data_IF_167094487358
#
_entry.id   IF_167094487358
#
_cell.length_a   1.000
_cell.length_b   1.000
_cell.length_c   1.000
_cell.angle_alpha   90.00
_cell.angle_beta   90.00
_cell.angle_gamma   90.00
#
_symmetry.space_group_name_H-M   'P 1'
#
loop_
_entity.id
_entity.type
_entity.pdbx_description
1 polymer ?
#
# COMPACT_ATOMS: atom_id res chain seq x y z
N UNK A 1 41.95 73.25 3.64
CA UNK A 1 40.58 72.92 3.89
C UNK A 1 40.13 71.71 4.02
N UNK A 2 40.28 71.76 5.66
CA UNK A 2 38.63 70.70 6.23
C UNK A 2 38.50 69.88 5.53
N UNK A 3 38.34 68.50 6.42
CA UNK A 3 37.32 68.06 6.66
C UNK A 3 36.38 66.71 5.83
N UNK A 4 35.75 66.13 6.41
CA UNK A 4 35.42 65.19 7.40
C UNK A 4 34.98 63.82 7.22
N UNK A 5 35.42 62.92 8.61
CA UNK A 5 34.25 61.71 8.29
C UNK A 5 32.56 61.79 8.06
N UNK A 6 31.91 60.73 8.20
CA UNK A 6 30.73 60.10 8.57
C UNK A 6 29.96 59.44 7.22
N UNK A 7 29.70 58.14 7.62
CA UNK A 7 28.57 57.31 8.53
C UNK A 7 27.28 57.72 7.64
N UNK A 8 26.34 56.36 7.40
CA UNK A 8 25.18 56.04 7.76
C UNK A 8 24.07 56.35 6.86
N UNK A 9 23.06 55.41 6.14
CA UNK A 9 22.39 54.37 6.78
C UNK A 9 22.20 53.30 5.95
N UNK A 10 21.64 51.76 6.50
CA UNK A 10 20.77 51.03 5.74
C UNK A 10 19.48 51.56 5.18
N UNK A 11 18.73 51.46 4.34
CA UNK A 11 17.54 51.59 4.01
C UNK A 11 16.70 49.85 3.99
N UNK A 12 16.16 49.83 5.01
CA UNK A 12 15.24 48.59 5.04
C UNK A 12 14.25 48.55 3.98
N UNK A 13 13.67 47.41 3.45
CA UNK A 13 12.75 46.94 2.86
C UNK A 13 11.77 45.66 3.42
N UNK A 14 11.00 45.59 4.11
CA UNK A 14 9.64 45.32 4.37
C UNK A 14 9.37 44.21 3.22
N UNK A 15 9.91 43.22 3.92
CA UNK A 15 9.35 42.06 3.13
C UNK A 15 8.11 40.78 3.29
N UNK A 16 6.83 41.36 2.66
CA UNK A 16 5.65 40.70 2.92
C UNK A 16 5.49 39.50 3.76
N UNK A 17 4.91 39.38 5.00
CA UNK A 17 4.24 38.17 5.57
C UNK A 17 3.59 36.90 4.23
N UNK A 18 3.92 35.47 4.25
CA UNK A 18 2.91 34.68 3.50
C UNK A 18 1.80 34.28 3.87
N UNK A 19 0.75 34.76 3.33
CA UNK A 19 -0.49 34.36 3.71
C UNK A 19 -0.85 33.08 3.93
N UNK A 20 -1.27 32.76 5.36
CA UNK A 20 -1.94 31.67 6.41
C UNK A 20 -3.69 31.99 5.79
N UNK A 21 -4.09 31.10 5.18
CA UNK A 21 -5.42 31.62 5.38
C UNK A 21 -6.12 30.69 6.81
N UNK A 22 -6.47 30.96 7.49
CA UNK A 22 -7.35 30.63 8.54
C UNK A 22 -8.95 30.49 8.73
N UNK A 23 -9.33 29.05 8.28
CA UNK A 23 -10.96 29.42 9.15
C UNK A 23 -10.59 28.74 10.34
N UNK A 24 -11.63 29.55 10.96
CA UNK A 24 -11.83 29.09 12.32
C UNK A 24 -13.42 28.48 12.56
N UNK A 25 -13.77 27.92 13.08
CA UNK A 25 -14.76 27.03 13.01
C UNK A 25 -15.92 27.22 14.50
N UNK A 26 -17.05 27.05 14.81
CA UNK A 26 -17.41 27.18 15.80
C UNK A 26 -16.69 25.61 16.58
N UNK A 27 -16.27 25.79 17.56
CA UNK A 27 -15.83 24.97 18.42
C UNK A 27 -14.25 25.04 18.43
N UNK A 28 -13.19 26.36 17.91
CA UNK A 28 -12.16 26.32 18.04
C UNK A 28 -11.23 25.39 17.31
N UNK A 29 -12.08 24.87 16.60
CA UNK A 29 -11.19 23.65 15.32
C UNK A 29 -10.51 25.04 14.41
N UNK A 30 -8.89 24.59 14.34
CA UNK A 30 -8.13 25.60 13.08
C UNK A 30 -7.90 24.39 12.50
N UNK A 31 -8.62 25.04 11.00
CA UNK A 31 -7.81 24.45 9.81
C UNK A 31 -6.80 25.25 9.35
N UNK A 32 -5.66 24.56 9.36
CA UNK A 32 -4.94 25.59 9.14
C UNK A 32 -3.63 24.90 7.80
N UNK A 33 -4.05 25.56 6.89
CA UNK A 33 -3.20 24.82 6.06
C UNK A 33 -1.54 25.78 5.99
N UNK A 34 -1.00 24.81 6.75
CA UNK A 34 0.24 25.53 6.75
C UNK A 34 1.33 24.54 7.11
N UNK A 35 2.95 24.54 7.08
CA UNK A 35 3.39 24.05 6.90
C UNK A 35 3.59 23.28 8.51
N UNK A 36 3.99 22.30 8.52
CA UNK A 36 4.22 21.36 9.90
C UNK A 36 5.16 20.04 9.91
N UNK A 37 5.96 19.86 10.25
CA UNK A 37 6.72 18.99 10.83
C UNK A 37 5.69 17.65 11.85
N UNK A 38 5.88 16.34 11.40
CA UNK A 38 5.59 15.46 12.64
C UNK A 38 5.94 15.49 13.60
N UNK A 39 5.06 15.48 14.47
CA UNK A 39 5.44 15.45 16.11
C UNK A 39 6.30 14.03 16.50
N UNK A 40 7.27 14.09 17.05
CA UNK A 40 8.06 12.61 17.88
C UNK A 40 7.37 11.66 18.05
N UNK A 41 6.17 12.32 18.49
CA UNK A 41 4.60 10.53 18.82
C UNK A 41 3.93 10.58 17.77
N UNK A 42 3.94 11.41 16.52
CA UNK A 42 3.01 11.62 15.38
C UNK A 42 2.91 10.10 14.64
N UNK A 43 1.85 8.98 15.05
CA UNK A 43 1.62 8.03 14.03
C UNK A 43 1.22 8.34 12.26
N UNK A 44 2.43 7.37 11.67
CA UNK A 44 2.02 7.47 10.15
C UNK A 44 1.31 6.21 9.45
N UNK A 45 0.38 6.90 8.75
CA UNK A 45 -0.60 6.30 7.69
C UNK A 45 -0.17 6.35 6.06
N UNK A 46 0.53 5.50 5.77
CA UNK A 46 0.45 5.46 4.30
C UNK A 46 -0.59 4.20 3.34
N UNK A 47 -0.37 4.25 1.99
CA UNK A 47 -0.65 3.60 0.92
C UNK A 47 -1.06 2.19 1.90
N UNK A 48 -0.49 1.34 2.48
CA UNK A 48 -0.59 -0.43 2.48
C UNK A 48 -1.58 0.27 3.83
N UNK A 49 -1.97 0.92 5.20
CA UNK A 49 -2.38 0.95 6.19
C UNK A 49 -4.08 0.76 5.25
N UNK A 50 -4.70 -0.46 5.94
CA UNK A 50 -6.00 -0.12 5.84
C UNK A 50 -7.28 0.65 5.88
N UNK A 51 -6.87 1.51 7.06
CA UNK A 51 -7.38 3.00 7.00
C UNK A 51 -7.42 4.05 6.33
N UNK A 52 -6.63 3.73 5.02
CA UNK A 52 -6.70 4.61 4.10
C UNK A 52 -7.22 4.20 3.05
N UNK A 53 -7.98 4.85 2.26
CA UNK A 53 -8.78 4.44 1.09
C UNK A 53 -8.90 5.16 0.24
N UNK A 54 -8.97 5.35 -0.85
CA UNK A 54 -8.00 5.62 -2.54
C UNK A 54 -9.53 5.38 -3.20
N UNK A 55 -9.90 6.30 -3.69
CA UNK A 55 -11.39 6.38 -4.74
C UNK A 55 -11.25 7.18 -5.79
N UNK A 56 -11.55 6.42 -7.23
CA UNK A 56 -11.55 6.63 -8.29
C UNK A 56 -9.85 6.14 -9.20
N UNK A 57 -9.48 6.97 -9.70
CA UNK A 57 -8.21 6.45 -10.79
C UNK A 57 -6.98 7.26 -10.09
N UNK A 58 -5.95 6.27 -8.97
CA UNK A 58 -5.38 6.09 -9.05
C UNK A 58 -4.13 5.08 -9.29
N UNK A 59 -2.88 5.78 -8.95
CA UNK A 59 -1.45 5.22 -10.10
C UNK A 59 -0.54 4.92 -8.88
N UNK A 60 0.20 3.89 -8.74
CA UNK A 60 1.04 3.92 -8.16
C UNK A 60 2.38 5.00 -8.52
N UNK A 61 3.50 5.04 -8.05
CA UNK A 61 4.15 6.24 -8.70
C UNK A 61 5.61 6.19 -7.28
N UNK A 62 6.67 6.18 -8.00
CA UNK A 62 7.70 6.43 -7.23
C UNK A 62 7.95 7.58 -6.54
N UNK A 63 7.56 8.07 -5.56
CA UNK A 63 7.92 9.14 -5.33
C UNK A 63 8.81 9.18 -3.51
N UNK A 64 10.26 8.89 -3.61
CA UNK A 64 10.88 8.64 -2.77
C UNK A 64 10.77 9.61 -1.31
N UNK A 65 10.12 9.08 -0.11
CA UNK A 65 10.41 10.04 1.08
C UNK A 65 10.90 9.17 2.41
N UNK A 66 11.69 9.54 3.16
CA UNK A 66 12.46 9.02 4.55
C UNK A 66 11.61 7.91 5.15
N UNK A 67 9.65 8.84 4.84
CA UNK A 67 9.11 8.42 5.89
C UNK A 67 7.93 6.89 5.32
N UNK A 68 7.71 7.07 4.34
CA UNK A 68 6.80 6.42 3.74
C UNK A 68 7.52 5.53 2.57
N UNK A 69 8.83 5.62 2.71
CA UNK A 69 9.26 4.50 1.68
C UNK A 69 9.10 5.15 0.12
N UNK A 70 9.37 4.26 -0.90
CA UNK A 70 9.52 4.48 -2.30
C UNK A 70 8.91 4.93 -2.99
N UNK A 71 7.14 4.49 -2.21
CA UNK A 71 6.18 4.72 -3.12
C UNK A 71 5.27 5.39 -3.13
N UNK A 72 4.35 6.23 -3.51
CA UNK A 72 3.43 6.76 -3.46
C UNK A 72 1.91 6.99 -3.97
N UNK A 73 0.99 7.74 -4.35
CA UNK A 73 -0.33 7.22 -4.92
C UNK A 73 -0.53 8.78 -5.79
N UNK A 74 -0.45 8.68 -7.02
CA UNK A 74 -0.80 10.07 -7.44
C UNK A 74 -2.30 9.69 -8.35
N UNK A 75 -2.93 10.75 -8.73
CA UNK A 75 -3.93 10.73 -9.33
C UNK A 75 -4.37 12.07 -10.33
N UNK A 76 -4.55 11.75 -11.59
CA UNK A 76 -5.03 13.30 -12.64
C UNK A 76 -6.25 13.49 -12.76
N UNK A 77 -7.09 12.99 -12.10
CA UNK A 77 -8.65 12.62 -12.20
C UNK A 77 -9.25 13.60 -11.18
N UNK A 78 -9.98 15.01 -11.43
CA UNK A 78 -10.90 15.82 -10.72
C UNK A 78 -12.11 14.97 -9.93
N UNK A 79 -12.03 15.01 -8.40
CA UNK A 79 -12.98 14.34 -7.98
C UNK A 79 -12.13 12.61 -6.97
N UNK A 80 -11.38 12.36 -7.41
CA UNK A 80 -10.77 11.43 -7.11
C UNK A 80 -9.98 11.74 -5.36
N UNK A 81 -10.61 10.35 -4.58
CA UNK A 81 -10.39 11.16 -3.43
C UNK A 81 -9.19 9.86 -2.75
N UNK A 82 -8.46 10.47 -1.28
CA UNK A 82 -8.31 9.60 -0.43
C UNK A 82 -9.10 10.18 0.95
N UNK A 83 -9.41 8.91 1.81
CA UNK A 83 -9.84 9.30 2.98
C UNK A 83 -9.27 8.49 4.04
N UNK A 84 -9.27 8.98 5.33
CA UNK A 84 -8.39 8.15 6.23
C UNK A 84 -9.16 7.86 7.62
N UNK A 85 -9.43 7.48 8.09
CA UNK A 85 -10.11 6.94 9.90
C UNK A 85 -8.79 6.99 11.13
N UNK A 86 -9.37 8.18 11.46
CA UNK A 86 -7.95 7.86 12.52
C UNK A 86 -8.89 8.48 14.34
N UNK A 87 -7.73 8.39 14.80
CA UNK A 87 -8.22 9.04 16.58
C UNK A 87 -7.03 9.48 16.81
N UNK A 88 -7.22 11.41 16.99
CA UNK A 88 -6.01 12.32 17.79
C UNK A 88 -6.52 13.06 18.02
N UNK A 89 -6.01 14.37 18.00
CA UNK A 89 -6.40 15.76 17.83
C UNK A 89 -5.91 16.61 16.64
N UNK A 90 -5.00 15.90 16.01
CA UNK A 90 -4.56 16.81 14.83
C UNK A 90 -4.45 15.58 13.65
N UNK A 91 -4.31 15.99 12.72
CA UNK A 91 -4.07 14.92 11.38
C UNK A 91 -3.27 15.97 9.74
N UNK A 92 -2.53 15.61 9.06
CA UNK A 92 -1.87 16.58 8.19
C UNK A 92 -1.46 15.72 7.11
N UNK A 93 -1.19 15.81 6.15
CA UNK A 93 -1.06 15.37 4.83
C UNK A 93 0.33 15.01 4.01
N UNK A 94 0.75 14.19 3.71
CA UNK A 94 2.34 13.82 3.45
C UNK A 94 1.71 14.00 1.82
N UNK A 95 2.36 14.63 0.81
CA UNK A 95 2.43 14.93 -0.38
C UNK A 95 3.89 15.27 -1.09
N UNK A 96 3.87 14.97 -2.51
CA UNK A 96 4.87 15.74 -3.08
C UNK A 96 4.41 17.06 -3.44
N UNK A 97 5.72 17.68 -3.06
CA UNK A 97 5.90 19.14 -3.32
C UNK A 97 6.64 19.79 -4.63
N UNK A 98 6.25 20.83 -5.45
CA UNK A 98 6.46 21.43 -6.58
C UNK A 98 5.83 20.67 -7.81
N UNK A 99 6.54 19.73 -8.85
CA UNK A 99 6.06 19.28 -10.01
C UNK A 99 6.61 17.43 -9.40
N UNK A 100 6.29 16.86 -10.88
CA UNK A 100 6.31 15.87 -11.21
C UNK A 100 8.26 15.64 -11.64
N UNK A 101 8.90 15.18 -11.16
CA UNK A 101 10.79 14.98 -11.31
C UNK A 101 10.77 14.30 -12.79
N UNK A 102 11.67 14.35 -12.87
CA UNK A 102 12.34 13.29 -14.49
C UNK A 102 12.74 11.63 -14.09
N UNK A 103 12.42 11.11 -12.67
CA UNK A 103 12.89 9.90 -12.22
C UNK A 103 11.95 9.31 -12.73
N UNK A 104 10.97 9.45 -13.70
CA UNK A 104 10.09 8.53 -13.77
C UNK A 104 10.40 7.50 -14.92
N UNK A 105 10.94 7.40 -15.55
CA UNK A 105 11.75 7.35 -16.86
C UNK A 105 10.44 7.02 -18.41
N UNK A 106 9.63 8.59 -17.61
CA UNK A 106 8.19 8.38 -18.35
C UNK A 106 7.84 10.13 -18.46
N UNK A 107 8.29 10.46 -19.43
CA UNK A 107 7.47 11.63 -20.04
C UNK A 107 6.54 11.81 -20.44
N UNK A 108 5.26 12.53 -18.77
CA UNK A 108 4.60 12.65 -19.64
C UNK A 108 4.02 14.39 -19.79
N UNK A 109 2.90 15.00 -20.35
CA UNK A 109 2.73 16.41 -20.57
C UNK A 109 2.71 17.24 -19.92
N UNK A 110 2.63 16.93 -18.28
CA UNK A 110 2.59 17.64 -16.93
C UNK A 110 3.89 17.73 -16.16
N UNK A 111 4.86 16.80 -16.64
CA UNK A 111 6.41 16.74 -16.40
C UNK A 111 6.82 18.38 -15.87
N UNK A 112 7.46 18.37 -14.59
CA UNK A 112 7.85 19.73 -14.41
C UNK A 112 6.76 20.86 -13.84
N UNK A 113 5.50 20.71 -14.17
CA UNK A 113 4.90 21.34 -14.00
C UNK A 113 4.36 21.40 -12.05
N UNK A 114 4.15 22.84 -11.65
CA UNK A 114 3.31 22.95 -10.02
C UNK A 114 2.21 21.59 -9.87
N UNK A 115 2.33 21.15 -8.68
CA UNK A 115 1.25 19.77 -8.68
C UNK A 115 -0.50 21.25 -8.14
N UNK A 116 -1.50 20.57 -7.85
CA UNK A 116 -2.85 20.65 -8.41
C UNK A 116 -3.39 21.00 -6.52
N UNK A 117 -4.43 21.48 -6.88
CA UNK A 117 -5.30 21.61 -5.43
C UNK A 117 -6.10 20.53 -5.03
N UNK A 118 -6.27 20.35 -4.13
CA UNK A 118 -7.44 19.16 -3.39
C UNK A 118 -8.17 20.35 -2.08
N UNK A 119 -9.47 19.64 -2.32
CA UNK A 119 -10.12 19.90 -0.97
C UNK A 119 -10.04 19.09 0.24
N UNK A 120 -10.11 19.59 1.41
CA UNK A 120 -10.21 18.54 2.55
C UNK A 120 -11.84 19.42 3.10
N UNK A 121 -12.06 17.90 3.52
CA UNK A 121 -12.79 17.94 4.63
C UNK A 121 -12.79 17.07 6.02
N UNK A 122 -13.26 17.56 7.02
CA UNK A 122 -13.22 16.87 8.52
C UNK A 122 -14.22 16.60 9.04
N UNK A 123 -14.83 15.56 9.07
CA UNK A 123 -15.84 15.42 9.92
C UNK A 123 -17.52 15.24 8.84
N UNK A 124 -17.35 15.53 7.57
CA UNK A 124 -18.16 16.25 6.80
C UNK A 124 -18.28 17.43 7.02
N UNK A 125 -17.34 18.53 7.97
CA UNK A 125 -17.47 20.10 7.85
C UNK A 125 -17.41 20.46 6.30
N UNK A 126 -17.32 21.52 6.60
CA UNK A 126 -17.35 22.52 5.11
C UNK A 126 -16.19 22.16 4.31
N UNK A 127 -15.61 22.32 3.46
CA UNK A 127 -14.18 22.07 2.57
C UNK A 127 -13.35 23.28 2.59
N UNK A 128 -12.63 23.06 2.75
CA UNK A 128 -11.01 23.64 2.47
C UNK A 128 -10.17 23.00 2.01
N UNK A 129 -9.88 24.34 0.79
CA UNK A 129 -8.86 23.85 -0.56
C UNK A 129 -7.22 24.18 0.32
N UNK A 130 -6.43 23.05 -0.08
CA UNK A 130 -5.51 23.28 0.05
C UNK A 130 -4.38 23.00 -1.19
N UNK A 131 -3.25 23.64 -1.38
CA UNK A 131 -2.22 23.31 -2.46
C UNK A 131 -1.20 22.79 -2.20
N UNK A 132 -1.43 21.35 -2.87
CA UNK A 132 -0.73 20.18 -2.76
C UNK A 132 0.77 20.63 -3.55
N UNK A 133 1.24 21.55 -4.46
CA UNK A 133 2.83 22.32 -5.50
C UNK A 133 3.50 22.60 -4.31
N UNK A 134 3.40 22.77 -2.45
CA UNK A 134 4.63 23.19 -1.85
C UNK A 134 4.69 22.74 -0.73
N UNK A 135 5.56 22.93 -0.08
CA UNK A 135 6.57 22.31 0.95
C UNK A 135 6.16 20.67 1.70
N UNK A 136 5.55 20.26 0.77
CA UNK A 136 5.31 18.55 0.81
C UNK A 136 4.72 18.10 2.23
N UNK A 137 4.02 18.50 2.98
CA UNK A 137 3.23 18.69 4.50
C UNK A 137 2.98 19.06 4.49
N UNK A 138 1.21 19.14 4.56
CA UNK A 138 0.20 20.06 4.77
C UNK A 138 -0.27 19.71 6.47
N UNK A 139 -0.69 20.27 7.60
CA UNK A 139 -1.61 20.44 8.39
C UNK A 139 -2.77 20.66 7.68
N UNK A 140 -3.80 19.81 8.06
CA UNK A 140 -4.84 19.77 8.02
C UNK A 140 -6.17 20.00 8.52
N UNK A 141 -5.84 19.89 10.26
CA UNK A 141 -6.16 20.25 11.03
C UNK A 141 -5.64 19.99 12.90
N UNK A 142 -5.89 21.17 13.52
CA UNK A 142 -5.13 20.62 14.87
C UNK A 142 -5.98 21.64 15.68
N UNK A 143 -6.13 21.11 17.14
CA UNK A 143 -7.29 21.00 17.85
C UNK A 143 -8.41 20.14 18.33
N UNK A 144 -8.53 18.82 17.71
CA UNK A 144 -9.92 18.68 17.17
C UNK A 144 -10.05 17.68 19.12
N UNK A 145 -11.02 17.87 18.89
CA UNK A 145 -11.45 16.94 20.80
C UNK A 145 -10.86 15.61 20.23
N UNK A 146 -10.62 14.95 21.03
CA UNK A 146 -10.02 13.66 21.39
C UNK A 146 -11.05 12.56 21.43
N UNK A 147 -10.58 12.28 19.97
CA UNK A 147 -11.62 10.91 19.72
C UNK A 147 -11.45 10.95 18.40
N UNK A 148 -12.50 10.03 17.87
CA UNK A 148 -12.32 9.18 16.28
C UNK A 148 -12.78 10.51 15.14
N UNK A 149 -11.73 10.88 13.74
CA UNK A 149 -12.63 11.49 13.06
C UNK A 149 -12.06 10.31 11.88
N UNK A 150 -13.14 11.65 10.98
CA UNK A 150 -12.48 11.39 9.51
C UNK A 150 -11.84 12.27 8.49
N UNK A 151 -10.70 12.18 8.06
CA UNK A 151 -10.26 13.25 6.89
C UNK A 151 -10.36 12.79 5.08
N UNK A 152 -10.87 13.36 4.41
CA UNK A 152 -11.30 13.28 2.96
C UNK A 152 -10.46 14.35 2.26
N UNK A 153 -9.74 13.83 1.22
CA UNK A 153 -8.58 14.91 0.54
C UNK A 153 -9.25 14.65 -0.78
N UNK A 154 -9.85 15.56 -1.85
CA UNK A 154 -10.38 14.93 -3.13
C UNK A 154 -9.06 16.07 -3.91
N UNK A 155 -8.97 15.45 -4.98
CA UNK A 155 -8.77 16.49 -6.71
C UNK A 155 -9.54 17.28 -6.61
N UNK A 156 -8.74 18.89 -7.04
CA UNK A 156 -10.24 19.22 -7.68
C UNK A 156 -9.92 19.73 -8.90
N UNK A 157 -8.45 18.96 -9.30
CA UNK A 157 -8.25 19.15 -11.33
C UNK A 157 -7.71 20.35 -11.50
N UNK A 158 -7.58 21.06 -10.59
CA UNK A 158 -6.89 22.57 -10.97
C UNK A 158 -5.59 22.95 -10.33
N UNK A 159 -5.13 23.92 -10.78
CA UNK A 159 -3.65 24.64 -10.18
C UNK A 159 -3.38 25.68 -9.88
N UNK A 160 -2.79 25.82 -8.80
CA UNK A 160 -2.95 27.74 -8.25
C UNK A 160 -2.16 28.67 -9.29
N UNK A 161 -1.31 27.76 -10.14
CA UNK A 161 -0.29 28.54 -10.83
C UNK A 161 -1.06 28.57 -12.12
N UNK A 162 -0.47 29.32 -12.97
CA UNK A 162 -0.71 29.12 -14.31
C UNK A 162 0.11 28.39 -15.48
N UNK A 163 -0.77 27.58 -15.85
CA UNK A 163 0.01 26.29 -16.85
C UNK A 163 0.56 25.27 -15.50
N UNK A 164 0.00 25.13 -14.50
CA UNK A 164 0.32 23.91 -13.78
C UNK A 164 -0.96 23.09 -13.71
N UNK A 165 -0.55 21.76 -13.51
CA UNK A 165 -0.96 20.48 -13.27
C UNK A 165 -2.69 20.25 -12.33
N UNK A 166 -3.63 19.58 -12.92
CA UNK A 166 -4.33 19.33 -12.03
C UNK A 166 -4.32 17.99 -11.25
N UNK A 167 -2.81 17.41 -11.33
CA UNK A 167 -2.22 16.08 -10.79
C UNK A 167 -2.29 16.15 -9.08
N UNK A 168 -2.23 15.55 -8.28
CA UNK A 168 -2.48 15.18 -6.68
C UNK A 168 -1.52 14.40 -6.55
N UNK A 169 -0.68 14.28 -5.90
CA UNK A 169 0.36 13.02 -5.18
C UNK A 169 0.48 12.56 -3.87
N UNK A 170 -0.45 11.84 -3.21
CA UNK A 170 -0.45 11.59 -2.14
C UNK A 170 0.73 10.05 -1.46
N UNK A 171 1.82 10.44 -0.51
CA UNK A 171 2.54 9.90 0.27
C UNK A 171 1.55 9.06 1.47
N UNK A 172 0.47 10.15 2.16
CA UNK A 172 0.13 9.05 3.12
C UNK A 172 -0.35 10.54 4.27
N UNK A 173 -0.26 9.93 5.78
CA UNK A 173 -1.18 11.15 6.57
C UNK A 173 0.15 10.80 7.43
N UNK A 174 -0.29 11.85 8.43
CA UNK A 174 0.46 11.90 10.15
C UNK A 174 -0.78 12.22 11.18
N UNK A 175 -0.91 11.70 12.06
CA UNK A 175 -1.40 11.81 13.13
C UNK A 175 -1.08 12.15 14.12
N UNK A 176 -1.41 12.98 15.15
CA UNK A 176 -0.57 13.29 16.45
C UNK A 176 -1.62 13.71 18.11
N UNK A 177 -1.40 12.70 18.68
CA UNK A 177 -2.07 12.73 20.09
C UNK A 177 -1.38 13.23 21.13
N UNK A 178 -0.12 14.33 20.64
CA UNK A 178 0.48 14.46 21.90
C UNK A 178 -0.12 15.67 22.87
N UNK A 179 -1.38 16.29 22.26
CA UNK A 179 -1.73 17.56 23.01
C UNK A 179 -2.67 17.00 24.16
N UNK A 180 -2.44 15.47 24.38
CA UNK A 180 -3.38 15.02 24.80
C UNK A 180 -3.11 14.72 26.19
N UNK A 181 -3.07 15.59 27.78
CA UNK A 181 -2.31 16.02 28.72
C UNK A 181 -2.30 14.62 29.27
N UNK A 182 -3.45 13.71 29.66
CA UNK A 182 -3.45 12.79 30.48
C UNK A 182 -2.67 11.63 29.76
N UNK A 183 -1.79 10.92 30.35
CA UNK A 183 -1.11 9.87 29.51
C UNK A 183 -1.78 8.76 29.37
N UNK A 184 -2.73 8.41 30.00
CA UNK A 184 -3.48 6.55 30.58
C UNK A 184 -4.73 7.01 29.20
N UNK A 185 -5.34 8.59 29.47
CA UNK A 185 -6.28 8.70 27.62
C UNK A 185 -5.52 8.86 26.50
N UNK A 186 -4.25 9.26 26.81
CA UNK A 186 -3.38 9.54 25.32
C UNK A 186 -3.09 8.13 24.99
N UNK A 187 -2.68 6.85 25.64
CA UNK A 187 -3.10 6.05 25.52
C UNK A 187 -3.85 4.73 24.69
N UNK A 188 -4.49 5.62 25.38
CA UNK A 188 -6.30 4.78 25.27
C UNK A 188 -6.34 4.67 24.06
N UNK A 189 -6.39 5.95 23.27
CA UNK A 189 -6.62 6.89 21.81
C UNK A 189 -5.98 6.03 21.02
N UNK A 190 -4.24 5.62 21.47
CA UNK A 190 -3.06 5.18 20.51
C UNK A 190 -3.23 3.68 20.34
N UNK A 191 -4.51 3.44 21.68
CA UNK A 191 -4.80 1.75 21.68
C UNK A 191 -5.84 1.32 20.30
N UNK A 192 -7.05 2.38 20.99
CA UNK A 192 -8.31 2.46 20.29
C UNK A 192 -7.81 2.32 18.47
N UNK A 193 -6.99 3.40 18.24
CA UNK A 193 -6.65 3.67 16.96
C UNK A 193 -5.99 2.28 16.30
N UNK A 194 -4.79 1.65 17.43
CA UNK A 194 -4.24 0.41 16.52
C UNK A 194 -4.82 -0.85 16.17
N UNK A 195 -6.04 -0.38 16.89
CA UNK A 195 -7.23 -1.78 17.07
C UNK A 195 -7.35 -2.31 15.07
N UNK A 196 -7.38 -3.09 14.60
CA UNK A 196 -7.54 -3.67 13.03
C UNK A 196 -9.10 -4.67 12.91
N UNK A 197 -9.28 -4.40 11.65
CA UNK A 197 -10.67 -5.35 11.42
C UNK A 197 -11.99 -4.21 10.93
N UNK A 198 -13.34 -4.52 11.01
CA UNK A 198 -14.65 -3.62 10.10
C UNK A 198 -14.50 -2.53 11.71
N UNK A 199 -15.89 -1.90 11.13
CA UNK A 199 -16.53 -1.29 11.70
C UNK A 199 -16.91 -1.03 13.43
N UNK A 200 -17.06 -2.62 13.60
CA UNK A 200 -17.94 -3.20 14.85
C UNK A 200 -16.68 -2.79 16.07
N UNK A 201 -15.90 -3.58 15.62
CA UNK A 201 -14.16 -3.53 15.75
C UNK A 201 -13.64 -1.58 16.41
N UNK A 202 -13.77 -1.13 15.26
CA UNK A 202 -12.73 0.16 15.61
C UNK A 202 -14.33 1.50 16.42
N UNK A 203 -15.19 0.94 16.14
CA UNK A 203 -16.55 1.47 17.09
C UNK A 203 -16.32 0.91 18.49
N UNK A 204 -15.83 -0.39 18.58
CA UNK A 204 -16.03 -0.65 19.99
C UNK A 204 -14.83 -0.35 20.95
N UNK A 205 -13.54 -0.09 20.15
CA UNK A 205 -12.11 0.42 20.38
C UNK A 205 -12.45 2.30 20.85
N UNK A 206 -13.17 2.66 20.02
CA UNK A 206 -13.53 4.27 20.55
C UNK A 206 -14.25 4.23 21.53
N UNK A 207 -15.10 3.53 21.88
CA UNK A 207 -16.51 3.28 22.73
C UNK A 207 -15.87 3.65 24.21
N UNK A 208 -14.68 2.24 24.42
CA UNK A 208 -13.66 2.05 24.99
C UNK A 208 -12.94 3.23 25.53
N UNK A 209 -11.68 3.52 24.25
CA UNK A 209 -10.92 4.60 24.92
C UNK A 209 -11.67 5.61 25.44
N UNK A 210 -12.43 6.54 25.31
CA UNK A 210 -13.46 7.22 25.67
C UNK A 210 -13.93 7.13 27.13
N UNK A 211 -14.41 6.04 27.26
CA UNK A 211 -14.91 5.58 28.84
C UNK A 211 -13.45 5.09 29.86
N UNK A 212 -12.18 5.16 29.02
CA UNK A 212 -10.89 4.95 30.02
C UNK A 212 -10.75 5.88 31.21
N UNK A 213 -10.65 5.54 32.77
CA UNK A 213 -10.77 6.11 33.58
C UNK A 213 -9.32 5.95 34.47
N UNK A 214 -9.25 4.45 34.39
CA UNK A 214 -8.09 3.72 35.27
C UNK A 214 -7.21 3.01 34.29
N UNK A 215 -6.34 2.51 34.72
CA UNK A 215 -5.05 1.36 34.29
C UNK A 215 -5.79 -0.25 34.31
N UNK A 216 -6.53 -0.69 34.43
CA UNK A 216 -7.32 -1.61 34.06
C UNK A 216 -8.48 -1.20 33.15
N UNK A 217 -8.72 0.00 32.69
CA UNK A 217 -9.74 -0.19 31.52
C UNK A 217 -9.00 -0.26 30.28
N UNK A 218 -7.86 0.58 30.58
CA UNK A 218 -6.28 0.64 29.58
C UNK A 218 -6.13 -0.61 29.21
N UNK A 219 -6.24 -1.34 29.83
CA UNK A 219 -5.44 -2.90 29.72
C UNK A 219 -7.02 -3.85 29.01
N UNK A 220 -8.22 -3.56 29.21
CA UNK A 220 -8.95 -4.20 28.49
C UNK A 220 -8.74 -3.91 27.34
N UNK A 221 -8.76 -2.62 26.85
CA UNK A 221 -8.46 -1.55 25.66
C UNK A 221 -7.51 -2.47 24.46
N UNK A 222 -5.76 -2.67 25.45
CA UNK A 222 -5.00 -3.53 25.24
C UNK A 222 -5.29 -5.25 24.80
N UNK A 223 -6.03 -5.70 25.98
CA UNK A 223 -6.56 -6.59 25.00
C UNK A 223 -7.59 -6.93 23.74
N UNK A 224 -8.28 -5.95 23.57
CA UNK A 224 -9.16 -5.77 22.38
C UNK A 224 -8.02 -5.43 20.59
N UNK A 225 -7.06 -4.73 21.49
CA UNK A 225 -6.12 -4.49 20.69
C UNK A 225 -5.25 -6.35 19.98
N UNK A 226 -5.04 -6.58 20.89
CA UNK A 226 -4.77 -8.29 20.83
C UNK A 226 -5.54 -8.79 19.83
N UNK A 227 -6.45 -9.50 20.12
CA UNK A 227 -7.56 -9.99 19.71
C UNK A 227 -7.84 -9.73 18.37
N UNK A 228 -7.98 -8.06 18.54
CA UNK A 228 -7.69 -7.63 16.80
C UNK A 228 -7.09 -8.16 15.51
N UNK A 229 -5.65 -8.42 16.04
CA UNK A 229 -4.96 -8.71 15.52
C UNK A 229 -4.53 -10.13 15.23
N UNK A 230 -4.78 -10.87 16.27
CA UNK A 230 -5.30 -12.10 15.82
C UNK A 230 -6.24 -12.26 14.61
N UNK A 231 -7.34 -12.41 14.71
CA UNK A 231 -8.36 -12.37 13.74
C UNK A 231 -8.10 -11.31 12.80
N UNK A 232 -7.28 -10.15 12.58
CA UNK A 232 -6.94 -9.93 11.23
C UNK A 232 -6.06 -10.85 10.58
N UNK A 233 -4.77 -11.28 11.31
CA UNK A 233 -3.85 -12.61 10.78
C UNK A 233 -4.80 -13.72 10.42
N UNK A 234 -5.94 -14.58 11.10
CA UNK A 234 -6.38 -15.48 10.44
C UNK A 234 -7.28 -14.61 9.61
N UNK A 235 -7.79 -13.89 9.62
CA UNK A 235 -8.65 -13.58 8.11
C UNK A 235 -7.81 -12.60 6.89
N UNK A 236 -6.16 -12.95 6.94
CA UNK A 236 -5.87 -12.02 5.69
C UNK A 236 -5.75 -13.06 4.91
N UNK A 237 -5.54 -14.38 4.68
CA UNK A 237 -5.30 -15.82 3.75
C UNK A 237 -6.66 -15.55 3.01
N UNK A 238 -7.80 -15.43 3.94
CA UNK A 238 -9.19 -15.23 3.44
C UNK A 238 -9.47 -14.23 2.24
N UNK A 239 -8.77 -13.16 2.83
CA UNK A 239 -9.30 -11.47 1.85
C UNK A 239 -8.12 -11.60 0.89
N UNK A 240 -7.44 -12.34 1.15
CA UNK A 240 -6.14 -12.28 -0.61
C UNK A 240 -6.85 -13.10 -1.48
N UNK A 241 -7.22 -14.45 -0.98
CA UNK A 241 -8.13 -15.04 -2.15
C UNK A 241 -8.90 -14.37 -2.79
N UNK A 242 -8.38 -14.36 -4.09
CA UNK A 242 -8.83 -13.54 -5.42
C UNK A 242 -9.94 -14.79 -6.52
N UNK A 243 -11.03 -14.37 -6.93
CA UNK A 243 -11.57 -15.37 -7.86
C UNK A 243 -11.29 -15.11 -9.08
N UNK A 244 -10.64 -13.70 -8.86
CA UNK A 244 -9.83 -13.34 -11.12
C UNK A 244 -8.70 -13.07 -10.51
N UNK A 245 -7.72 -12.98 -11.49
CA UNK A 245 -6.48 -12.43 -11.61
C UNK A 245 -6.26 -10.94 -11.09
N UNK A 246 -6.16 -10.25 -10.36
CA UNK A 246 -6.25 -8.66 -10.21
C UNK A 246 -5.89 -8.11 -11.77
N UNK A 247 -6.74 -6.71 -12.02
CA UNK A 247 -6.98 -6.30 -13.25
C UNK A 247 -4.91 -5.74 -13.44
N UNK A 248 -4.74 -5.97 -14.77
CA UNK A 248 -3.42 -5.81 -15.33
C UNK A 248 -3.37 -5.61 -16.81
N UNK A 249 -2.72 -4.84 -17.40
CA UNK A 249 -2.80 -4.69 -18.89
C UNK A 249 -2.48 -5.91 -19.66
N UNK A 250 -1.53 -7.13 -18.81
CA UNK A 250 -1.48 -8.35 -19.24
C UNK A 250 -2.49 -9.10 -19.00
N UNK A 251 -3.52 -9.32 -17.95
CA UNK A 251 -4.58 -9.77 -18.34
C UNK A 251 -5.58 -9.11 -18.82
N UNK A 252 -5.49 -7.91 -18.88
CA UNK A 252 -6.65 -7.37 -20.12
C UNK A 252 -6.38 -7.62 -21.72
N UNK A 253 -4.85 -7.75 -21.72
CA UNK A 253 -4.43 -8.53 -23.42
C UNK A 253 -5.12 -9.65 -23.46
N UNK A 254 -4.43 -10.72 -22.27
CA UNK A 254 -4.73 -12.18 -22.71
C UNK A 254 -6.14 -12.05 -22.27
N UNK A 255 -7.06 -11.77 -21.97
CA UNK A 255 -8.06 -11.57 -22.06
C UNK A 255 -8.93 -11.33 -23.55
N UNK A 256 -8.15 -10.51 -23.92
CA UNK A 256 -8.79 -10.09 -25.57
C UNK A 256 -8.33 -11.19 -26.72
N UNK A 257 -7.39 -12.33 -26.28
CA UNK A 257 -6.75 -13.58 -27.30
C UNK A 257 -6.55 -14.83 -26.29
N UNK A 258 -7.66 -14.48 -25.66
CA UNK A 258 -7.06 -16.06 -24.59
C UNK A 258 -8.68 -16.55 -24.23
N UNK A 259 -9.11 -17.74 -24.75
CA UNK A 259 -10.26 -18.43 -24.36
C UNK A 259 -9.78 -19.42 -23.55
N UNK A 260 -10.10 -19.77 -22.16
CA UNK A 260 -10.64 -20.38 -21.40
C UNK A 260 -11.14 -21.86 -21.85
N UNK A 261 -9.77 -23.10 -21.57
CA UNK A 261 -10.77 -24.36 -22.39
C UNK A 261 -11.58 -25.40 -21.26
N UNK A 262 -12.29 -26.25 -21.02
CA UNK A 262 -13.09 -26.44 -20.11
C UNK A 262 -12.83 -26.60 -19.06
N UNK A 263 -11.59 -27.25 -19.12
CA UNK A 263 -10.13 -27.43 -17.78
C UNK A 263 -10.17 -25.92 -16.62
N UNK A 264 -9.57 -25.20 -17.57
CA UNK A 264 -9.71 -23.61 -16.69
C UNK A 264 -10.76 -23.25 -16.08
N UNK A 265 -12.09 -23.61 -17.32
CA UNK A 265 -13.11 -22.79 -16.86
C UNK A 265 -13.84 -23.73 -15.81
N UNK A 266 -13.74 -25.05 -15.93
CA UNK A 266 -13.67 -25.75 -14.85
C UNK A 266 -12.77 -25.91 -12.96
N UNK A 267 -11.26 -24.93 -12.75
CA UNK A 267 -11.09 -24.47 -11.88
C UNK A 267 -11.47 -22.97 -11.91
N UNK A 268 -11.77 -22.27 -12.36
CA UNK A 268 -12.35 -21.09 -12.27
C UNK A 268 -13.58 -21.07 -11.44
N UNK A 269 -14.20 -21.84 -12.06
CA UNK A 269 -15.65 -22.54 -11.14
C UNK A 269 -15.47 -22.85 -9.35
N UNK A 270 -14.09 -23.65 -9.29
CA UNK A 270 -14.13 -24.34 -7.93
C UNK A 270 -14.21 -22.83 -7.24
N UNK A 271 -12.75 -21.84 -7.73
CA UNK A 271 -12.15 -20.76 -6.88
C UNK A 271 -12.83 -20.21 -6.73
N UNK A 272 -14.02 -19.57 -7.06
CA UNK A 272 -15.39 -19.05 -7.35
C UNK A 272 -15.93 -19.59 -6.34
N UNK A 273 -16.28 -20.58 -6.02
CA UNK A 273 -17.21 -21.54 -5.00
C UNK A 273 -15.97 -21.00 -3.75
N UNK A 274 -15.02 -21.66 -3.81
CA UNK A 274 -14.36 -21.52 -2.29
C UNK A 274 -14.35 -20.28 -1.82
N UNK A 275 -14.32 -19.08 -3.03
CA UNK A 275 -14.25 -17.43 -2.65
C UNK A 275 -15.60 -17.14 -1.79
N UNK A 276 -16.45 -17.72 -2.36
CA UNK A 276 -18.12 -17.42 -2.14
C UNK A 276 -18.18 -18.39 -0.27
N UNK A 277 -17.80 -19.09 -0.58
CA UNK A 277 -17.54 -19.76 1.33
C UNK A 277 -16.65 -18.76 2.26
N UNK A 278 -15.55 -18.30 1.72
CA UNK A 278 -14.44 -16.97 2.46
C UNK A 278 -14.99 -16.46 2.60
N UNK A 279 -16.49 -15.83 1.73
CA UNK A 279 -16.97 -14.83 2.26
C UNK A 279 -17.91 -14.22 3.81
N UNK A 280 -18.59 -15.34 4.09
CA UNK A 280 -19.76 -15.41 4.67
C UNK A 280 -18.83 -15.35 6.33
N UNK A 281 -17.26 -16.07 6.47
CA UNK A 281 -16.71 -15.78 7.62
C UNK A 281 -16.02 -14.71 7.84
N UNK A 282 -15.90 -14.09 6.87
CA UNK A 282 -15.43 -12.88 6.62
C UNK A 282 -16.24 -11.68 6.83
N UNK A 283 -17.41 -11.56 6.47
CA UNK A 283 -18.08 -10.50 6.69
C UNK A 283 -18.55 -11.07 8.35
N UNK A 284 -18.67 -11.80 8.80
CA UNK A 284 -19.25 -12.61 10.42
C UNK A 284 -17.74 -11.30 11.14
N UNK A 285 -16.81 -11.87 10.46
CA UNK A 285 -15.43 -11.31 11.17
C UNK A 285 -15.41 -9.85 11.61
N UNK A 286 -15.91 -8.90 10.09
CA UNK A 286 -16.25 -7.49 10.25
C UNK A 286 -17.10 -7.14 10.90
N UNK A 287 -18.17 -7.83 10.87
CA UNK A 287 -19.20 -7.69 11.88
C UNK A 287 -19.16 -7.13 13.49
N UNK A 288 -18.46 -8.56 14.08
CA UNK A 288 -17.80 -8.96 15.21
C UNK A 288 -17.64 -8.04 16.43
N UNK A 289 -18.68 -7.73 17.18
CA UNK A 289 -18.18 -6.97 18.35
C UNK A 289 -17.66 -7.65 19.58
N UNK A 290 -16.70 -7.23 19.56
CA UNK A 290 -15.61 -8.27 21.02
C UNK A 290 -16.16 -8.05 22.12
N UNK A 291 -16.24 -8.81 22.93
CA UNK A 291 -17.13 -8.58 24.76
C UNK A 291 -16.10 -9.44 25.45
N UNK A 292 -14.85 -8.82 26.50
CA UNK A 292 -13.51 -8.64 26.95
C UNK A 292 -14.72 -9.85 28.22
N UNK A 293 -15.77 -9.94 28.43
CA UNK A 293 -16.20 -10.46 29.82
C UNK A 293 -16.85 -11.83 29.03
N UNK A 294 -17.24 -11.99 27.71
CA UNK A 294 -17.36 -13.20 27.02
C UNK A 294 -16.69 -13.68 25.95
N UNK A 295 -15.49 -14.55 25.84
CA UNK A 295 -14.32 -15.15 24.56
C UNK A 295 -15.10 -15.90 24.24
N UNK A 296 -16.15 -16.79 24.24
CA UNK A 296 -16.65 -17.85 23.64
C UNK A 296 -17.42 -17.75 22.49
N UNK A 297 -17.83 -16.21 21.95
CA UNK A 297 -18.58 -15.92 20.56
C UNK A 297 -17.15 -15.72 19.36
N UNK A 298 -16.39 -15.44 20.30
CA UNK A 298 -14.85 -15.05 19.43
C UNK A 298 -14.16 -15.87 19.22
N UNK A 299 -13.89 -16.86 19.93
CA UNK A 299 -13.75 -18.29 20.06
C UNK A 299 -14.30 -19.06 18.74
N UNK A 300 -15.48 -18.63 18.75
CA UNK A 300 -16.02 -19.46 17.76
C UNK A 300 -16.10 -18.86 16.17
N UNK A 301 -15.99 -17.69 15.86
CA UNK A 301 -15.15 -16.83 14.88
C UNK A 301 -13.67 -17.28 14.48
N UNK A 302 -12.61 -17.28 15.31
CA UNK A 302 -11.85 -17.60 15.08
C UNK A 302 -11.55 -19.26 14.59
N UNK A 303 -12.30 -19.75 15.31
CA UNK A 303 -11.90 -21.26 14.75
C UNK A 303 -12.84 -21.47 13.40
N UNK A 304 -13.80 -20.45 13.02
CA UNK A 304 -14.36 -20.46 11.71
C UNK A 304 -13.17 -20.08 10.59
N UNK A 305 -13.00 -19.04 10.81
CA UNK A 305 -12.24 -18.64 9.63
C UNK A 305 -10.54 -19.51 9.92
N UNK A 306 -10.14 -20.16 10.52
CA UNK A 306 -8.80 -20.85 10.66
C UNK A 306 -9.51 -22.09 9.75
N UNK A 307 -10.70 -22.85 10.13
CA UNK A 307 -10.91 -23.64 9.29
C UNK A 307 -11.55 -23.35 7.32
N UNK A 308 -11.70 -22.29 7.54
CA UNK A 308 -11.76 -21.93 6.31
C UNK A 308 -10.18 -21.67 5.19
N UNK A 309 -9.62 -21.27 6.12
CA UNK A 309 -7.95 -20.73 5.75
C UNK A 309 -7.00 -21.95 5.47
N UNK A 310 -7.62 -23.14 6.26
CA UNK A 310 -7.04 -24.89 6.34
C UNK A 310 -7.98 -25.35 4.98
N UNK A 311 -8.88 -25.03 4.34
CA UNK A 311 -9.54 -25.21 3.36
C UNK A 311 -9.10 -24.63 2.31
N UNK A 312 -8.78 -23.22 2.18
CA UNK A 312 -8.23 -22.48 0.99
C UNK A 312 -6.68 -23.30 0.78
N UNK A 313 -5.90 -23.68 2.33
CA UNK A 313 -4.55 -24.37 1.94
C UNK A 313 -4.81 -26.13 1.22
N UNK A 314 -5.58 -26.26 1.48
CA UNK A 314 -6.10 -27.84 1.01
C UNK A 314 -6.69 -27.74 -0.50
N UNK A 315 -7.34 -26.37 -0.85
CA UNK A 315 -7.60 -26.52 -2.33
C UNK A 315 -6.35 -25.61 -2.94
N UNK A 316 -5.38 -25.11 -2.81
CA UNK A 316 -4.35 -24.66 -3.39
C UNK A 316 -3.12 -26.43 -3.78
N UNK A 317 -3.21 -26.79 -2.34
CA UNK A 317 -2.46 -28.38 -2.90
C UNK A 317 -2.80 -29.13 -3.72
N UNK A 318 -4.01 -29.41 -3.49
CA UNK A 318 -5.20 -30.42 -4.69
C UNK A 318 -4.71 -29.96 -5.90
N UNK A 319 -4.85 -28.36 -6.46
CA UNK A 319 -4.95 -27.93 -8.05
C UNK A 319 -3.31 -27.98 -8.00
N UNK A 320 -2.46 -27.82 -7.24
CA UNK A 320 -1.09 -27.90 -7.97
C UNK A 320 -0.96 -29.24 -7.75
N UNK A 321 -1.45 -30.43 -7.07
CA UNK A 321 -1.36 -31.72 -7.68
C UNK A 321 -2.03 -32.11 -8.95
N UNK A 322 -2.70 -31.49 -9.40
CA UNK A 322 -3.85 -31.49 -10.25
C UNK A 322 -2.53 -31.40 -11.77
N UNK A 323 -1.74 -30.48 -11.20
CA UNK A 323 -1.46 -29.70 -12.72
C UNK A 323 -0.32 -30.69 -13.22
N UNK A 324 -0.52 -30.94 -14.86
CA UNK A 324 0.90 -31.53 -15.25
C UNK A 324 2.00 -31.49 -14.97
N UNK A 325 3.03 -32.17 -15.03
CA UNK A 325 4.09 -32.09 -14.95
C UNK A 325 5.34 -30.91 -14.89
N UNK A 326 6.06 -30.21 -14.55
CA UNK A 326 6.43 -28.97 -14.90
C UNK A 326 8.00 -28.95 -15.57
N UNK A 327 7.83 -28.74 -16.74
CA UNK A 327 8.91 -28.25 -17.31
C UNK A 327 10.10 -27.07 -16.61
N UNK A 328 11.24 -27.50 -16.37
CA UNK A 328 12.16 -26.05 -16.40
C UNK A 328 13.70 -26.48 -16.58
N UNK A 329 14.50 -25.53 -16.18
CA UNK A 329 15.69 -25.92 -16.80
C UNK A 329 16.44 -25.32 -15.15
N UNK A 330 17.54 -25.58 -15.18
CA UNK A 330 18.56 -25.33 -14.07
C UNK A 330 20.30 -25.05 -14.64
N UNK A 331 20.80 -23.98 -13.77
CA UNK A 331 21.92 -23.57 -13.90
C UNK A 331 22.59 -22.39 -13.12
N UNK A 332 23.68 -21.89 -13.65
CA UNK A 332 23.75 -20.63 -12.36
C UNK A 332 23.17 -19.65 -13.30
N UNK A 333 23.19 -18.49 -12.25
CA UNK A 333 22.77 -17.47 -12.43
C UNK A 333 23.66 -16.62 -13.77
N UNK A 334 22.82 -15.75 -14.55
CA UNK A 334 23.36 -14.96 -15.18
C UNK A 334 24.09 -13.40 -14.83
N UNK A 335 25.02 -13.28 -14.90
CA UNK A 335 25.40 -11.95 -15.01
C UNK A 335 25.50 -11.23 -15.94
N UNK A 336 24.49 -10.45 -15.94
CA UNK A 336 24.02 -9.13 -17.10
C UNK A 336 25.87 -8.55 -17.21
N UNK A 337 26.25 -8.05 -18.44
CA UNK A 337 27.42 -7.36 -18.84
C UNK A 337 26.75 -5.61 -18.37
N UNK A 338 27.58 -4.83 -18.62
CA UNK A 338 26.98 -3.58 -19.03
C UNK A 338 26.01 -3.23 -20.03
N UNK A 339 24.78 -2.34 -19.53
CA UNK A 339 23.68 -2.01 -20.37
C UNK A 339 23.95 -1.17 -21.97
N UNK A 340 23.24 -1.97 -22.98
CA UNK A 340 22.20 -2.79 -23.09
C UNK A 340 22.14 -3.38 -23.36
N UNK A 341 21.96 -5.23 -22.50
CA UNK A 341 22.44 -6.09 -22.75
C UNK A 341 21.07 -7.37 -23.22
N UNK A 342 21.79 -7.67 -24.62
CA UNK A 342 20.94 -9.69 -25.11
C UNK A 342 20.94 -10.01 -23.87
N UNK A 343 20.22 -10.94 -23.43
CA UNK A 343 20.30 -12.50 -22.72
C UNK A 343 21.27 -13.34 -23.56
N UNK A 344 21.42 -13.51 -24.24
CA UNK A 344 22.50 -13.81 -25.22
C UNK A 344 24.01 -13.65 -24.98
N UNK A 345 23.95 -12.40 -24.53
CA UNK A 345 25.24 -11.59 -24.01
C UNK A 345 25.84 -11.76 -22.85
N UNK A 346 25.20 -12.56 -21.75
CA UNK A 346 25.15 -12.92 -20.42
C UNK A 346 26.36 -13.85 -20.29
N UNK A 347 27.34 -14.00 -19.40
CA UNK A 347 27.65 -14.79 -18.59
C UNK A 347 27.45 -15.94 -17.43
N UNK A 348 27.60 -17.12 -17.65
CA UNK A 348 27.42 -17.60 -16.22
C UNK A 348 28.00 -17.30 -15.27
N UNK A 349 27.24 -16.78 -13.91
CA UNK A 349 28.11 -16.20 -12.76
C UNK A 349 29.54 -16.79 -12.22
N UNK A 350 30.28 -16.09 -12.47
CA UNK A 350 31.76 -16.89 -11.76
C UNK A 350 32.72 -17.89 -12.99
N UNK A 351 31.46 -17.99 -13.98
CA UNK A 351 32.29 -18.40 -14.99
C UNK A 351 32.02 -20.00 -14.58
N UNK A 352 30.96 -20.52 -13.52
CA UNK A 352 30.23 -21.35 -13.70
C UNK A 352 29.60 -22.38 -14.25
N UNK A 353 29.52 -23.31 -15.42
CA UNK A 353 29.02 -23.96 -16.39
C UNK A 353 28.73 -25.03 -15.95
N UNK A 354 27.72 -25.61 -16.52
CA UNK A 354 26.38 -26.15 -15.85
C UNK A 354 25.04 -26.62 -16.31
N UNK A 355 24.36 -27.00 -17.20
CA UNK A 355 22.90 -26.71 -17.13
C UNK A 355 22.00 -27.89 -17.05
N UNK A 356 21.17 -27.80 -16.96
CA UNK A 356 20.01 -29.32 -16.92
C UNK A 356 18.65 -28.57 -17.38
N UNK A 357 17.82 -29.90 -18.37
CA UNK A 357 16.71 -29.46 -18.62
C UNK A 357 15.63 -31.05 -17.33
N UNK A 358 14.72 -30.54 -16.59
CA UNK A 358 14.01 -31.37 -15.92
C UNK A 358 12.65 -31.47 -15.59
N UNK A 359 11.87 -32.35 -15.50
CA UNK A 359 10.18 -32.58 -15.22
C UNK A 359 10.58 -32.81 -13.88
N UNK A 360 9.63 -31.91 -12.96
CA UNK A 360 8.77 -32.14 -11.84
C UNK A 360 7.16 -32.77 -11.97
N UNK A 361 6.86 -33.76 -11.19
CA UNK A 361 5.52 -34.52 -10.77
C UNK A 361 4.55 -33.78 -9.63
N UNK A 362 4.23 -32.46 -10.12
CA UNK A 362 3.36 -31.92 -8.94
C UNK A 362 2.73 -32.60 -7.73
N UNK A 363 2.27 -33.89 -8.43
CA UNK A 363 1.42 -34.87 -8.11
C UNK A 363 2.37 -35.61 -7.07
N UNK A 364 3.57 -36.07 -7.18
CA UNK A 364 4.78 -36.86 -6.25
C UNK A 364 5.68 -36.04 -5.81
N UNK A 365 5.35 -34.95 -5.07
CA UNK A 365 6.59 -33.81 -4.45
C UNK A 365 7.96 -34.15 -3.92
N UNK A 366 7.91 -35.20 -3.17
CA UNK A 366 8.94 -36.23 -2.84
C UNK A 366 10.17 -36.68 -3.66
N UNK A 367 9.19 -37.15 -5.48
CA UNK A 367 9.94 -37.68 -6.38
C UNK A 367 11.20 -36.26 -7.21
N UNK A 368 12.35 -36.87 -6.68
CA UNK A 368 13.29 -36.18 -7.19
C UNK A 368 12.32 -35.78 -9.03
N UNK A 369 12.92 -34.33 -9.06
CA UNK A 369 12.79 -34.12 -10.75
C UNK A 369 13.73 -35.18 -11.45
N UNK A 370 13.21 -35.69 -12.37
CA UNK A 370 13.74 -36.53 -13.64
C UNK A 370 14.06 -35.18 -14.66
N UNK A 371 15.21 -35.95 -14.94
CA UNK A 371 16.37 -34.91 -15.80
C UNK A 371 15.83 -35.46 -17.76
N UNK A 372 16.05 -34.70 -18.17
CA UNK A 372 15.38 -34.89 -19.57
C UNK A 372 16.40 -34.79 -20.26
N UNK A 373 17.82 -33.98 -19.97
CA UNK A 373 18.67 -33.12 -20.68
C UNK A 373 19.83 -32.94 -19.50
N UNK A 374 21.23 -32.23 -19.09
CA UNK A 374 22.08 -32.11 -18.64
C UNK A 374 23.60 -32.25 -19.43
N UNK A 375 24.25 -31.04 -19.39
CA UNK A 375 25.41 -30.66 -20.00
C UNK A 375 26.23 -30.00 -18.87
N UNK A 376 27.61 -30.10 -19.05
CA UNK A 376 28.36 -30.08 -17.99
C UNK A 376 28.91 -28.56 -18.15
N UNK A 377 29.59 -28.41 -19.83
CA UNK A 377 30.35 -27.63 -19.81
C UNK A 377 29.08 -26.18 -20.88
N UNK A 378 28.07 -26.28 -20.69
CA UNK A 378 26.61 -25.45 -21.22
C UNK A 378 25.99 -24.23 -20.13
N UNK A 379 25.40 -23.54 -20.67
CA UNK A 379 24.62 -22.54 -20.54
C UNK A 379 23.22 -22.96 -21.34
N UNK A 380 22.38 -22.77 -20.93
CA UNK A 380 20.92 -22.39 -21.27
C UNK A 380 20.42 -21.40 -21.41
N UNK A 381 19.62 -20.66 -22.57
CA UNK A 381 19.37 -19.55 -22.61
C UNK A 381 18.05 -19.15 -22.61
N UNK A 382 17.24 -19.58 -23.64
CA UNK A 382 15.81 -19.88 -23.62
C UNK A 382 15.69 -21.18 -23.78
N UNK A 383 14.45 -21.47 -23.47
CA UNK A 383 13.47 -22.61 -23.42
C UNK A 383 12.46 -22.73 -23.90
N UNK A 384 11.43 -23.11 -25.30
CA UNK A 384 9.91 -23.47 -25.66
C UNK A 384 9.32 -24.60 -25.40
N UNK A 385 8.18 -24.55 -25.54
CA UNK A 385 7.70 -25.92 -25.06
C UNK A 385 6.70 -25.88 -26.90
N UNK A 386 6.67 -27.00 -27.18
CA UNK A 386 5.29 -27.49 -28.48
C UNK A 386 4.12 -27.21 -27.84
N UNK A 387 2.95 -26.49 -28.91
CA UNK A 387 1.85 -26.83 -28.31
C UNK A 387 0.38 -27.69 -27.73
N UNK A 388 1.49 -28.58 -28.47
CA UNK A 388 1.24 -30.11 -27.80
C UNK A 388 2.03 -30.84 -26.59
N UNK A 389 2.69 -29.80 -25.89
CA UNK A 389 3.72 -30.31 -24.94
C UNK A 389 4.08 -31.84 -25.14
N UNK A 390 4.69 -31.81 -26.16
CA UNK A 390 5.30 -33.10 -26.58
C UNK A 390 7.29 -32.61 -26.80
N UNK A 391 7.56 -31.57 -27.40
CA UNK A 391 9.31 -31.46 -28.07
C UNK A 391 9.56 -29.98 -26.96
N UNK A 392 10.33 -30.05 -26.69
CA UNK A 392 11.43 -28.82 -26.03
C UNK A 392 12.08 -28.29 -26.93
N UNK A 393 11.94 -27.10 -27.10
CA UNK A 393 12.97 -26.71 -28.35
C UNK A 393 13.58 -25.52 -27.07
N UNK A 394 14.79 -25.78 -27.39
CA UNK A 394 16.14 -24.79 -26.38
C UNK A 394 17.14 -24.40 -27.18
N UNK A 395 17.76 -23.25 -26.87
CA UNK A 395 19.13 -23.19 -27.18
C UNK A 395 20.09 -22.91 -26.16
N UNK A 396 21.29 -23.11 -26.36
CA UNK A 396 22.72 -23.49 -25.00
C UNK A 396 23.77 -22.82 -25.56
N UNK A 397 24.56 -22.17 -25.32
CA UNK A 397 25.80 -22.00 -25.47
C UNK A 397 27.07 -22.80 -24.39
N UNK A 398 28.05 -23.63 -25.48
CA UNK A 398 29.07 -23.76 -25.42
C UNK A 398 29.95 -23.05 -24.57
N UNK A 399 30.53 -23.27 -23.31
CA UNK A 399 32.13 -22.40 -22.93
C UNK A 399 33.04 -22.48 -23.79
N UNK A 400 33.88 -21.21 -24.03
CA UNK A 400 34.64 -21.53 -25.34
C UNK A 400 35.68 -22.16 -24.60
N UNK A 401 36.15 -23.14 -24.40
CA UNK A 401 36.74 -23.91 -23.91
C UNK A 401 37.70 -25.05 -24.77
N UNK A 402 36.33 -25.26 -26.62
CA UNK A 402 36.41 -25.66 -27.38
C UNK A 402 36.73 -24.88 -28.90
#
# INVERSE_FOLDING_TARGET
MIGTQRKWRPSGRIGRAGGATLAVLAAGIIIQAAHAEPGPSAVLHGRTDGRVRFTGDWVPVAASDKTFGRYAERSDTKGASVELDFCGTSVGLVHQAGGLGWEWGVITPDTGRALGLAEVRIDGGPPVEIDTSRDGRTLLAKGLPAGRHRVVVTNLGASRSPGGSGTIVVKGFWVDAGEIPDDTVRRAWLAADAVRGGEGWRARAAERAAAVKTADDLRRLEDLVAASRDMEAAAEKLRALTADPPASPMAERERRYWTPNGETQAYLARLAALRKEADAPLAKADAFRYDEADRAPFAGVMAELRRCADRVDAFFQEEVRRLPPILFFTGSPLKSGAAPNHIWQSQPLGNTWGCSIRTWDPAHPDRPAKVLFEEADSAIYDLNLSYDARTVFFSMRRGRAQ
#
